data_IF_017157058219
#
_entry.id   IF_017157058219
#
_cell.length_a   1.000
_cell.length_b   1.000
_cell.length_c   1.000
_cell.angle_alpha   90.00
_cell.angle_beta   90.00
_cell.angle_gamma   90.00
#
_symmetry.space_group_name_H-M   'P 1'
#
loop_
_entity.id
_entity.type
_entity.pdbx_description
1 polymer ?
#
# COMPACT_ATOMS: atom_id res chain seq x y z
N UNK A 1 -31.02 11.34 4.46
CA UNK A 1 -30.65 12.06 3.28
C UNK A 1 -29.56 13.47 3.30
N UNK A 2 -30.33 14.19 4.02
CA UNK A 2 -28.99 15.41 4.04
C UNK A 2 -28.01 15.23 5.01
N UNK A 3 -28.33 14.53 5.49
CA UNK A 3 -27.48 13.96 6.83
C UNK A 3 -25.94 13.13 6.46
N UNK A 4 -26.71 12.08 5.57
CA UNK A 4 -25.73 11.33 5.12
C UNK A 4 -24.96 12.06 3.91
N UNK A 5 -25.25 13.10 3.73
CA UNK A 5 -24.47 14.28 2.81
C UNK A 5 -23.65 15.23 3.05
N UNK A 6 -23.92 15.44 4.39
CA UNK A 6 -22.87 16.49 5.65
C UNK A 6 -21.91 15.38 6.07
N UNK A 7 -21.89 14.35 6.91
CA UNK A 7 -21.53 13.41 7.08
C UNK A 7 -20.08 13.24 5.74
N UNK A 8 -20.43 12.80 4.56
CA UNK A 8 -19.50 12.60 3.29
C UNK A 8 -18.45 13.75 4.07
N UNK A 9 -18.90 15.06 3.80
CA UNK A 9 -18.28 16.51 3.85
C UNK A 9 -17.40 16.74 4.67
N UNK A 10 -17.79 15.90 6.00
CA UNK A 10 -16.43 15.90 7.23
C UNK A 10 -15.80 15.01 7.15
N UNK A 11 -15.75 13.30 6.59
CA UNK A 11 -15.33 12.15 6.48
C UNK A 11 -13.80 12.44 6.86
N UNK A 12 -13.15 13.48 5.73
CA UNK A 12 -12.36 13.42 5.56
C UNK A 12 -10.82 14.32 6.98
N UNK A 13 -11.88 15.12 7.85
CA UNK A 13 -11.32 14.82 8.90
C UNK A 13 -11.37 13.97 10.17
N UNK A 14 -11.98 13.04 9.79
CA UNK A 14 -11.42 11.62 10.81
C UNK A 14 -10.16 11.24 9.94
N UNK A 15 -10.31 11.51 9.11
CA UNK A 15 -8.75 10.84 8.31
C UNK A 15 -7.89 11.73 8.49
N UNK A 16 -7.75 12.75 8.24
CA UNK A 16 -6.88 13.65 9.11
C UNK A 16 -6.24 13.93 10.79
N UNK A 17 -7.12 13.72 11.35
CA UNK A 17 -6.76 13.25 12.81
C UNK A 17 -5.88 11.69 13.05
N UNK A 18 -6.28 11.03 11.79
CA UNK A 18 -6.09 9.60 12.25
C UNK A 18 -4.27 9.38 11.35
N UNK A 19 -4.57 10.05 10.35
CA UNK A 19 -2.88 10.62 9.43
C UNK A 19 -2.01 11.43 10.59
N UNK A 20 -2.48 12.36 10.92
CA UNK A 20 -1.85 12.44 11.57
C UNK A 20 -1.05 12.13 12.61
N UNK A 21 -1.90 11.56 13.71
CA UNK A 21 -1.66 10.53 14.78
C UNK A 21 -0.57 9.79 14.22
N UNK A 22 -0.74 8.93 12.73
CA UNK A 22 0.28 8.19 12.66
C UNK A 22 1.48 9.05 11.86
N UNK A 23 1.24 10.07 11.16
CA UNK A 23 3.00 10.79 11.19
C UNK A 23 3.44 10.81 12.62
N UNK A 24 2.69 11.30 13.70
CA UNK A 24 3.23 12.09 14.99
C UNK A 24 3.95 10.30 15.51
N UNK A 25 3.60 9.26 15.51
CA UNK A 25 4.19 7.97 15.91
C UNK A 25 3.09 7.78 17.39
N UNK A 26 1.60 8.82 17.28
CA UNK A 26 1.12 8.55 18.43
C UNK A 26 0.65 7.85 19.44
N UNK A 27 0.32 6.43 18.32
CA UNK A 27 -0.48 5.19 19.13
C UNK A 27 0.76 4.01 19.13
N UNK A 28 2.11 4.57 18.74
CA UNK A 28 3.32 3.57 19.19
C UNK A 28 3.18 3.83 20.45
N UNK A 29 3.32 5.15 21.08
CA UNK A 29 3.38 5.57 22.53
C UNK A 29 2.36 5.39 23.55
N UNK A 30 1.17 4.93 22.83
CA UNK A 30 -0.37 4.61 23.30
C UNK A 30 -0.17 3.28 24.35
N UNK A 31 1.20 2.26 23.88
CA UNK A 31 0.65 0.64 24.60
C UNK A 31 -0.26 1.01 26.23
N UNK A 32 0.62 1.53 26.75
CA UNK A 32 -0.17 1.80 28.29
C UNK A 32 -0.72 3.41 28.04
N UNK A 33 -1.82 3.20 29.09
CA UNK A 33 -2.34 4.54 29.17
C UNK A 33 -1.64 5.66 29.81
N UNK A 34 -1.53 7.08 28.74
CA UNK A 34 -1.15 8.23 29.13
C UNK A 34 -2.18 10.11 29.31
N UNK A 35 -1.52 10.22 29.68
CA UNK A 35 -2.33 11.71 29.69
C UNK A 35 -1.69 12.66 28.40
N UNK A 36 -2.42 13.87 28.09
CA UNK A 36 -2.12 14.56 26.80
C UNK A 36 -0.62 14.81 27.71
N UNK A 37 -0.81 15.74 28.34
CA UNK A 37 0.34 16.29 29.14
C UNK A 37 1.62 15.07 28.95
N UNK A 38 1.68 13.92 29.30
CA UNK A 38 3.12 13.35 29.56
C UNK A 38 3.20 12.73 28.03
N UNK A 39 2.42 12.36 27.44
CA UNK A 39 2.57 12.33 25.80
C UNK A 39 3.23 13.62 25.14
N UNK A 40 2.67 14.62 24.94
CA UNK A 40 3.50 15.84 24.62
C UNK A 40 5.17 15.89 25.24
N UNK A 41 5.23 15.84 25.96
CA UNK A 41 6.46 15.82 27.33
C UNK A 41 7.31 14.74 26.59
N UNK A 42 6.63 13.79 25.75
CA UNK A 42 7.78 12.68 25.66
C UNK A 42 7.90 12.91 23.73
N UNK A 43 6.75 13.62 23.47
CA UNK A 43 6.81 13.43 21.63
C UNK A 43 7.50 14.80 21.46
N UNK A 44 7.81 15.69 22.38
CA UNK A 44 8.30 17.21 22.47
C UNK A 44 6.83 18.39 21.52
N UNK A 45 5.17 17.68 21.90
CA UNK A 45 4.23 18.18 20.97
C UNK A 45 3.47 19.28 21.62
N UNK A 46 3.07 19.89 21.15
CA UNK A 46 1.75 21.27 22.36
C UNK A 46 1.06 20.32 23.12
N UNK A 47 0.63 20.68 24.55
CA UNK A 47 -0.27 19.98 25.09
C UNK A 47 -1.55 20.45 24.70
N UNK A 48 -1.90 21.24 24.47
CA UNK A 48 -3.50 21.52 24.12
C UNK A 48 -3.90 21.26 22.70
N UNK A 49 -3.10 21.37 22.19
CA UNK A 49 -3.13 20.99 20.62
C UNK A 49 -3.77 19.56 20.55
N UNK A 50 -2.22 18.38 21.12
CA UNK A 50 -2.83 17.26 21.29
C UNK A 50 -3.66 16.78 22.33
N UNK A 51 -4.18 17.36 22.84
CA UNK A 51 -5.29 17.20 23.76
C UNK A 51 -6.63 17.02 22.97
N UNK A 52 -6.52 17.93 21.97
CA UNK A 52 -7.79 17.84 21.30
C UNK A 52 -7.75 17.27 19.91
N UNK A 53 -6.74 16.84 19.90
CA UNK A 53 -6.48 15.60 18.85
C UNK A 53 -6.75 14.02 19.40
N UNK A 54 -6.41 14.20 20.46
CA UNK A 54 -6.75 12.71 21.44
C UNK A 54 -8.10 12.47 22.21
N UNK A 55 -8.68 14.15 22.25
CA UNK A 55 -10.51 13.86 21.79
C UNK A 55 -10.97 13.71 20.89
N UNK A 56 -10.72 13.86 19.99
CA UNK A 56 -11.04 13.56 18.94
C UNK A 56 -10.93 12.15 18.04
N UNK A 57 -9.92 11.64 18.35
CA UNK A 57 -9.68 9.79 18.01
C UNK A 57 -10.54 9.37 18.71
N UNK A 58 -10.84 9.77 20.31
CA UNK A 58 -11.28 9.00 21.25
C UNK A 58 -12.91 9.11 20.66
N UNK A 59 -13.64 10.26 20.32
CA UNK A 59 -14.84 10.44 20.10
C UNK A 59 -15.24 9.55 18.39
N UNK A 60 -13.60 9.23 17.25
CA UNK A 60 -13.79 8.61 16.50
C UNK A 60 -14.02 6.95 16.94
N UNK A 61 -13.56 6.62 18.01
CA UNK A 61 -13.45 5.25 18.48
C UNK A 61 -11.92 4.87 18.40
N UNK A 62 -11.26 5.62 17.82
CA UNK A 62 -9.62 4.96 17.53
C UNK A 62 -9.07 5.13 19.04
N UNK A 63 -9.46 5.58 19.52
CA UNK A 63 -8.17 5.61 20.93
C UNK A 63 -9.59 5.34 22.40
N UNK A 64 -9.06 4.79 23.06
CA UNK A 64 -9.73 4.16 24.61
C UNK A 64 -9.55 5.63 25.55
N UNK A 65 -10.53 5.96 26.11
CA UNK A 65 -10.35 7.67 27.03
C UNK A 65 -10.78 6.78 28.28
N UNK A 66 -10.40 6.64 29.33
CA UNK A 66 -10.89 6.76 30.97
C UNK A 66 -10.29 8.03 31.95
N UNK A 67 -11.26 9.23 32.03
CA UNK A 67 -11.02 9.95 32.82
C UNK A 67 -9.94 11.05 31.76
N UNK A 68 -8.25 11.25 31.97
CA UNK A 68 -7.90 12.13 31.42
C UNK A 68 -6.45 11.24 30.71
N UNK A 69 -6.92 10.11 30.41
CA UNK A 69 -6.11 8.61 30.03
C UNK A 69 -6.23 8.39 28.82
N UNK A 70 -5.29 8.61 28.16
CA UNK A 70 -5.83 7.52 26.71
C UNK A 70 -4.70 6.50 26.23
N UNK A 71 -5.09 5.68 25.89
CA UNK A 71 -5.22 4.07 25.28
C UNK A 71 -4.97 4.00 23.80
N UNK A 72 -4.33 3.21 23.25
CA UNK A 72 -4.62 2.58 22.28
C UNK A 72 -5.50 1.31 22.35
N UNK A 73 -6.39 0.90 21.58
CA UNK A 73 -7.68 -0.10 21.51
C UNK A 73 -7.10 -0.96 20.35
N UNK A 74 -8.30 -1.62 19.98
CA UNK A 74 -7.87 -2.75 18.40
C UNK A 74 -8.03 -2.39 17.18
N UNK A 75 -7.86 -1.07 16.76
CA UNK A 75 -8.24 -0.69 15.87
C UNK A 75 -6.92 0.12 15.44
N UNK A 76 -6.07 1.30 16.95
CA UNK A 76 -5.37 1.59 17.11
C UNK A 76 -3.91 0.70 17.46
N UNK A 77 -3.82 -0.28 17.59
CA UNK A 77 -3.14 -1.14 17.32
C UNK A 77 -2.53 -2.02 16.15
N UNK A 78 -3.40 -1.56 15.28
CA UNK A 78 -3.29 -1.76 13.51
C UNK A 78 -2.57 -0.49 12.90
N UNK A 79 -2.41 0.89 13.35
CA UNK A 79 -1.65 1.68 12.96
C UNK A 79 -0.71 1.88 13.84
N UNK A 80 0.05 0.91 14.18
CA UNK A 80 1.08 0.99 14.84
C UNK A 80 2.77 0.41 14.06
N UNK A 81 3.97 0.80 14.02
CA UNK A 81 5.13 0.38 13.53
C UNK A 81 4.98 -0.98 13.25
N UNK A 82 5.03 -1.82 14.93
CA UNK A 82 5.46 -3.39 14.34
C UNK A 82 4.82 -3.84 14.77
N UNK A 83 3.51 -3.90 14.72
CA UNK A 83 2.47 -4.42 14.55
C UNK A 83 2.50 -5.15 13.02
N UNK A 84 2.56 -6.83 12.96
CA UNK A 84 2.32 -7.72 11.96
C UNK A 84 1.32 -7.22 10.75
N UNK A 85 0.15 -6.73 11.38
CA UNK A 85 -1.25 -6.16 11.01
C UNK A 85 -1.04 -5.39 10.61
N UNK A 86 -0.02 -4.37 10.51
CA UNK A 86 -0.30 -2.75 10.71
C UNK A 86 -0.79 -2.54 9.57
N UNK A 87 -1.51 -1.46 9.54
CA UNK A 87 -2.05 -0.76 7.85
C UNK A 87 -1.32 0.83 8.09
N UNK A 88 -0.32 1.71 9.08
CA UNK A 88 0.13 2.83 9.17
C UNK A 88 0.61 3.19 7.75
N UNK A 89 1.51 2.57 7.17
CA UNK A 89 1.80 2.80 5.98
C UNK A 89 0.64 3.21 5.12
N UNK A 90 -0.54 2.20 4.82
CA UNK A 90 -1.59 2.61 4.04
C UNK A 90 -2.46 3.86 4.47
N UNK A 91 -2.47 3.81 6.10
CA UNK A 91 -3.04 5.06 6.35
C UNK A 91 -2.05 6.77 5.28
N UNK A 92 -0.95 6.05 5.50
CA UNK A 92 -0.01 7.06 5.09
C UNK A 92 0.33 7.83 4.11
N UNK A 93 0.16 7.01 3.04
CA UNK A 93 -0.03 6.55 1.90
C UNK A 93 -0.87 8.21 0.61
N UNK A 94 -2.17 8.17 1.69
CA UNK A 94 -2.91 9.11 0.74
C UNK A 94 -2.79 10.38 1.25
N UNK A 95 -1.76 10.47 2.07
CA UNK A 95 -1.38 11.86 2.94
C UNK A 95 -0.30 12.66 1.80
N UNK A 96 -0.23 13.87 1.86
CA UNK A 96 0.97 14.49 1.54
C UNK A 96 0.80 14.83 -0.28
N UNK A 97 1.64 14.13 -0.59
CA UNK A 97 1.01 14.44 -2.24
C UNK A 97 0.21 13.82 -3.11
N UNK A 98 -0.39 13.07 -2.67
CA UNK A 98 -1.80 12.04 -3.08
C UNK A 98 -2.54 13.01 -2.71
N UNK A 99 -2.70 13.71 -1.62
CA UNK A 99 -4.02 14.65 -1.48
C UNK A 99 -3.86 15.66 -1.83
N UNK A 100 -2.62 16.28 -1.77
CA UNK A 100 -2.41 17.40 -2.81
C UNK A 100 -2.86 17.23 -4.17
N UNK A 101 -2.42 15.93 -4.92
CA UNK A 101 -2.68 15.37 -5.97
C UNK A 101 -4.52 15.61 -6.39
N UNK A 102 -5.12 14.64 -5.43
CA UNK A 102 -6.89 15.27 -5.37
C UNK A 102 -7.03 16.17 -5.09
N UNK A 103 -6.70 16.72 -4.84
CA UNK A 103 -7.71 18.65 -4.26
C UNK A 103 -7.41 19.22 -5.41
N UNK A 104 -6.47 18.80 -6.65
CA UNK A 104 -6.84 19.20 -7.85
C UNK A 104 -7.30 18.41 -8.91
N UNK A 105 -8.14 17.56 -8.31
CA UNK A 105 -8.87 16.50 -9.30
C UNK A 105 -9.91 17.39 -10.53
N UNK A 106 -10.15 18.72 -10.41
CA UNK A 106 -10.91 19.50 -11.09
C UNK A 106 -9.49 19.94 -12.50
N UNK A 107 -8.47 19.90 -12.13
CA UNK A 107 -7.59 20.07 -13.71
C UNK A 107 -7.52 18.86 -14.60
N UNK A 108 -7.52 17.68 -13.66
CA UNK A 108 -7.79 16.57 -14.53
C UNK A 108 -8.79 15.75 -15.18
N UNK A 109 -9.99 16.62 -14.76
CA UNK A 109 -11.69 16.22 -15.42
C UNK A 109 -11.91 17.27 -16.34
N UNK A 110 -11.29 18.41 -15.95
CA UNK A 110 -11.10 19.93 -17.39
C UNK A 110 -10.34 19.06 -17.89
N UNK A 111 -8.52 18.76 -17.97
CA UNK A 111 -7.99 19.10 -19.12
C UNK A 111 -7.49 17.24 -19.77
N UNK A 112 -7.91 16.26 -18.77
CA UNK A 112 -7.58 15.10 -19.29
C UNK A 112 -6.29 14.60 -18.88
N UNK A 113 -5.47 15.39 -18.11
CA UNK A 113 -4.00 15.16 -17.72
C UNK A 113 -3.94 14.76 -16.11
N UNK A 114 -2.92 14.28 -16.03
CA UNK A 114 -2.57 14.25 -14.41
C UNK A 114 -2.25 15.51 -13.70
N UNK A 115 -2.91 15.75 -12.44
CA UNK A 115 -2.97 16.66 -12.03
C UNK A 115 -1.27 16.41 -11.28
N UNK A 116 -1.28 15.41 -10.74
CA UNK A 116 0.07 14.92 -10.37
C UNK A 116 1.66 15.61 -10.88
N UNK A 117 1.17 14.83 -12.04
CA UNK A 117 2.69 15.57 -13.00
C UNK A 117 2.18 16.96 -13.45
N UNK A 118 1.23 17.65 -13.63
CA UNK A 118 1.20 19.36 -13.36
C UNK A 118 1.73 19.91 -12.31
N UNK A 119 1.49 19.58 -10.92
CA UNK A 119 1.77 19.63 -9.28
C UNK A 119 3.56 19.34 -9.24
N UNK A 120 4.26 18.17 -9.41
CA UNK A 120 5.14 17.86 -9.38
C UNK A 120 6.35 17.42 -10.53
N UNK A 121 6.23 18.04 -11.49
CA UNK A 121 6.90 18.45 -12.77
C UNK A 121 7.41 16.87 -13.37
N UNK A 122 6.71 15.73 -13.27
CA UNK A 122 7.00 14.35 -13.63
C UNK A 122 6.11 13.43 -12.80
N UNK A 123 6.16 11.98 -13.65
CA UNK A 123 5.01 10.79 -13.09
C UNK A 123 5.23 10.39 -12.20
N UNK A 124 4.46 9.86 -11.65
CA UNK A 124 4.32 9.48 -9.77
C UNK A 124 5.69 8.45 -9.71
N UNK A 125 5.89 7.86 -10.99
CA UNK A 125 6.94 6.64 -10.00
C UNK A 125 8.05 7.19 -10.31
N UNK A 126 8.17 7.91 -11.44
CA UNK A 126 9.73 8.85 -11.54
C UNK A 126 9.96 9.85 -9.97
N UNK A 127 8.96 10.51 -9.46
CA UNK A 127 9.13 10.84 -8.29
C UNK A 127 9.22 10.15 -7.39
N UNK A 128 8.59 9.12 -7.18
CA UNK A 128 9.03 7.77 -5.90
C UNK A 128 10.76 7.70 -6.31
N UNK A 129 10.69 7.24 -7.51
CA UNK A 129 12.79 6.85 -7.84
C UNK A 129 13.51 7.90 -7.36
N UNK A 130 13.25 9.21 -7.03
CA UNK A 130 13.70 10.31 -6.90
C UNK A 130 13.95 10.29 -5.34
N UNK A 131 12.72 10.02 -4.09
CA UNK A 131 12.36 10.06 -2.90
C UNK A 131 12.68 8.90 -2.74
N UNK A 132 13.65 7.84 -2.36
CA UNK A 132 14.15 6.70 -1.92
C UNK A 132 13.03 6.35 -0.51
N UNK A 133 12.89 7.34 0.26
CA UNK A 133 12.29 7.04 1.58
C UNK A 133 10.61 7.35 1.40
N UNK A 134 9.66 7.95 0.61
CA UNK A 134 8.68 7.66 -0.19
C UNK A 134 8.29 6.70 -0.82
N UNK A 135 9.33 6.19 -2.13
CA UNK A 135 8.76 4.59 -2.17
C UNK A 135 9.42 3.38 -1.33
N UNK A 136 10.12 3.83 -0.08
CA UNK A 136 10.15 2.88 0.71
C UNK A 136 8.48 2.99 1.58
N UNK A 137 8.14 3.94 1.69
CA UNK A 137 6.87 4.14 2.50
C UNK A 137 5.53 3.49 1.42
N UNK A 138 5.51 4.01 0.11
CA UNK A 138 4.62 3.54 -0.99
C UNK A 138 4.77 1.54 -0.62
N UNK A 139 5.80 1.51 -0.92
CA UNK A 139 5.96 -0.07 -1.15
C UNK A 139 5.39 -1.10 0.40
N UNK A 140 5.86 -0.16 1.70
CA UNK A 140 5.39 -0.76 2.64
C UNK A 140 3.35 -0.63 2.40
N UNK A 141 2.92 0.52 2.11
CA UNK A 141 1.33 0.84 2.06
C UNK A 141 0.64 -0.46 1.17
N UNK A 142 1.61 -0.80 0.04
CA UNK A 142 0.95 -1.68 -1.02
C UNK A 142 1.22 -2.88 -0.44
N UNK A 143 2.05 -3.45 0.13
CA UNK A 143 2.42 -4.48 0.56
C UNK A 143 1.33 -4.34 2.22
N UNK A 144 0.62 -3.56 2.68
CA UNK A 144 0.21 -3.63 3.72
C UNK A 144 -1.12 -4.09 3.12
N UNK A 145 -1.92 -3.52 2.25
CA UNK A 145 -3.06 -3.43 1.19
C UNK A 145 -3.40 -5.03 0.65
N UNK A 146 -1.86 -5.24 -0.10
CA UNK A 146 -1.80 -6.89 -0.59
C UNK A 146 -2.08 -8.13 0.00
N UNK A 147 -1.93 -7.75 1.34
CA UNK A 147 -1.66 -8.89 2.40
C UNK A 147 -3.50 -9.40 2.23
N UNK A 148 -4.31 -8.27 2.58
CA UNK A 148 -5.97 -8.71 2.85
C UNK A 148 -6.71 -9.01 1.59
N UNK A 149 -6.19 -8.21 0.33
CA UNK A 149 -7.14 -8.40 -0.26
C UNK A 149 -6.53 -9.18 -1.04
N UNK A 150 -5.38 -9.90 -1.02
CA UNK A 150 -5.20 -11.37 -2.04
C UNK A 150 -5.13 -12.53 -1.18
N UNK A 151 -5.25 -12.63 0.21
CA UNK A 151 -5.17 -13.63 1.12
C UNK A 151 -6.90 -14.59 0.20
N UNK A 152 -7.80 -14.46 -0.33
CA UNK A 152 -8.77 -15.52 -0.79
C UNK A 152 -7.72 -15.83 -2.27
N UNK A 153 -6.83 -15.32 -2.91
CA UNK A 153 -6.10 -15.29 -4.22
C UNK A 153 -6.07 -16.78 -4.24
N UNK A 154 -5.08 -17.64 -3.40
CA UNK A 154 -5.17 -18.89 -3.86
C UNK A 154 -6.38 -20.13 -3.49
N UNK A 155 -7.25 -19.32 -3.50
CA UNK A 155 -8.56 -20.32 -3.17
C UNK A 155 -9.27 -20.31 -4.28
N UNK A 156 -9.20 -18.70 -5.03
CA UNK A 156 -10.07 -18.65 -6.40
C UNK A 156 -8.93 -19.09 -7.51
N UNK A 157 -7.71 -19.22 -7.01
CA UNK A 157 -6.92 -20.09 -8.31
C UNK A 157 -6.31 -21.25 -8.46
N UNK A 158 -6.07 -22.05 -8.83
CA UNK A 158 -5.66 -23.34 -8.59
C UNK A 158 -3.88 -23.10 -8.85
N UNK A 159 -2.74 -22.80 -7.90
CA UNK A 159 -1.91 -22.73 -9.11
C UNK A 159 -1.06 -24.03 -8.13
N UNK A 160 -1.74 -25.66 -7.54
CA UNK A 160 -0.81 -26.56 -7.34
C UNK A 160 -0.46 -27.25 -9.20
N UNK A 161 -1.18 -26.88 -10.26
CA UNK A 161 -1.00 -27.19 -11.47
C UNK A 161 0.78 -26.37 -11.96
N UNK A 162 1.08 -25.71 -11.71
CA UNK A 162 2.75 -25.38 -11.78
C UNK A 162 3.67 -25.46 -10.92
N UNK A 163 4.96 -25.31 -11.25
CA UNK A 163 5.85 -26.21 -10.36
C UNK A 163 6.90 -24.64 -10.08
N UNK A 164 6.77 -23.66 -10.81
CA UNK A 164 6.91 -21.82 -10.44
C UNK A 164 5.94 -21.33 -11.16
N UNK A 165 6.00 -20.00 -10.32
CA UNK A 165 5.03 -18.67 -10.54
C UNK A 165 6.09 -17.48 -9.87
N UNK A 166 6.24 -16.69 -11.13
CA UNK A 166 6.54 -15.14 -10.92
C UNK A 166 5.90 -14.32 -10.68
N UNK A 167 6.10 -13.28 -10.22
CA UNK A 167 5.04 -12.54 -9.33
C UNK A 167 5.75 -11.13 -10.36
N UNK A 168 5.45 -10.02 -11.78
CA UNK A 168 5.63 -9.37 -12.09
C UNK A 168 5.26 -7.65 -11.78
N UNK A 169 6.64 -7.02 -10.91
CA UNK A 169 5.81 -5.79 -10.08
C UNK A 169 5.46 -5.97 -8.86
N UNK A 170 5.40 -7.47 -8.62
CA UNK A 170 5.17 -7.76 -6.53
C UNK A 170 5.44 -7.00 -5.68
N UNK A 171 6.14 -5.74 -5.67
CA UNK A 171 6.81 -4.95 -4.32
C UNK A 171 7.41 -5.92 -3.74
N UNK A 172 6.95 -5.76 -2.59
CA UNK A 172 7.58 -7.02 -1.27
C UNK A 172 7.06 -8.08 -1.25
N UNK A 173 5.86 -8.48 -2.41
CA UNK A 173 5.43 -10.59 -2.61
C UNK A 173 4.58 -10.46 -1.87
N UNK A 174 3.88 -9.80 -0.94
CA UNK A 174 2.59 -10.41 -0.66
C UNK A 174 1.68 -11.25 -1.34
N UNK A 175 1.75 -11.61 -2.81
CA UNK A 175 1.16 -12.24 -3.65
C UNK A 175 1.62 -13.51 -3.28
N UNK A 176 2.68 -13.52 -3.38
CA UNK A 176 3.53 -14.65 -3.32
C UNK A 176 3.74 -15.41 -1.90
N UNK A 177 3.76 -14.53 -1.03
CA UNK A 177 3.54 -15.09 0.48
C UNK A 177 2.02 -15.93 0.27
N UNK A 178 1.27 -15.18 -0.10
CA UNK A 178 -0.20 -15.67 0.13
C UNK A 178 -0.29 -17.21 -0.70
N UNK A 179 0.51 -17.40 -1.98
CA UNK A 179 0.39 -18.56 -2.82
C UNK A 179 1.50 -19.28 -2.21
N UNK A 180 2.39 -19.03 -1.45
CA UNK A 180 3.61 -20.00 -1.14
C UNK A 180 2.92 -20.54 0.57
N UNK A 181 2.21 -20.08 0.87
CA UNK A 181 1.41 -20.49 2.66
C UNK A 181 0.45 -21.95 2.24
N UNK A 182 -0.26 -21.60 1.07
CA UNK A 182 -1.24 -22.55 0.23
C UNK A 182 -0.85 -23.71 -0.31
N UNK A 183 0.29 -23.67 -1.04
CA UNK A 183 1.14 -24.30 -2.26
C UNK A 183 2.83 -24.01 -1.65
N UNK A 184 3.39 -24.63 -0.36
CA UNK A 184 4.70 -24.38 -0.40
C UNK A 184 5.93 -25.68 -1.14
N UNK A 185 5.14 -25.90 -2.18
CA UNK A 185 5.93 -26.74 -3.07
C UNK A 185 6.32 -26.04 -4.43
N UNK A 186 5.70 -25.20 -4.83
CA UNK A 186 5.91 -23.82 -5.75
C UNK A 186 7.28 -23.41 -5.42
N UNK A 187 7.69 -23.09 -6.81
CA UNK A 187 9.23 -21.91 -6.66
C UNK A 187 8.61 -20.71 -6.97
N UNK A 188 8.36 -19.92 -6.11
CA UNK A 188 8.03 -18.30 -5.47
C UNK A 188 9.07 -17.60 -6.43
N UNK A 189 8.89 -16.99 -7.39
CA UNK A 189 9.97 -15.85 -7.95
C UNK A 189 9.50 -14.21 -8.31
N UNK A 190 9.90 -13.57 -7.15
CA UNK A 190 9.90 -11.84 -6.82
C UNK A 190 10.53 -11.33 -8.24
N UNK A 191 9.45 -10.62 -9.01
CA UNK A 191 10.44 -9.81 -10.16
C UNK A 191 10.06 -8.21 -10.02
N UNK A 192 11.02 -7.13 -9.64
CA UNK A 192 10.54 -5.91 -9.14
C UNK A 192 12.14 -5.41 -9.44
N UNK A 193 11.82 -3.92 -9.74
CA UNK A 193 13.29 -3.12 -9.84
C UNK A 193 13.97 -3.46 -8.94
N UNK A 194 15.45 -3.18 -9.13
CA UNK A 194 16.70 -3.36 -7.99
C UNK A 194 16.41 -3.04 -6.76
N UNK A 195 16.06 -1.35 -6.64
CA UNK A 195 15.85 -1.14 -5.37
C UNK A 195 14.99 -1.48 -4.34
N UNK A 196 13.89 -2.14 -5.20
CA UNK A 196 12.59 -2.82 -4.35
C UNK A 196 13.14 -3.92 -3.78
N UNK A 197 13.45 -5.10 -4.53
CA UNK A 197 14.01 -6.27 -4.41
C UNK A 197 15.04 -6.20 -3.44
N UNK A 198 16.00 -5.16 -3.27
CA UNK A 198 17.23 -5.00 -1.97
C UNK A 198 15.91 -5.12 -0.52
N UNK A 199 14.96 -4.76 -0.42
CA UNK A 199 14.49 -4.59 0.53
C UNK A 199 13.33 -5.39 1.12
N UNK A 200 13.62 -6.56 -0.20
CA UNK A 200 12.71 -7.91 0.43
C UNK A 200 13.46 -9.07 1.52
N UNK A 201 12.77 -9.06 2.37
CA UNK A 201 13.30 -9.72 3.23
C UNK A 201 12.62 -11.30 3.72
N UNK A 202 12.05 -11.64 2.92
CA UNK A 202 11.03 -12.78 3.19
C UNK A 202 12.08 -14.15 2.09
N UNK A 203 12.48 -15.13 3.37
CA UNK A 203 13.80 -16.12 2.68
C UNK A 203 13.28 -16.98 1.97
N UNK A 204 12.02 -17.18 1.55
CA UNK A 204 11.47 -18.38 1.01
C UNK A 204 11.30 -17.77 -0.32
N UNK A 205 11.44 -16.71 -0.94
CA UNK A 205 11.12 -16.41 -2.21
C UNK A 205 12.48 -15.89 -2.75
N UNK A 206 12.39 -16.25 -4.28
CA UNK A 206 13.55 -16.16 -5.19
C UNK A 206 13.46 -15.12 -5.62
N UNK A 207 14.41 -14.25 -5.36
CA UNK A 207 14.39 -12.33 -6.02
C UNK A 207 15.03 -12.67 -7.00
N UNK A 208 14.37 -11.18 -8.30
CA UNK A 208 14.91 -10.83 -9.21
C UNK A 208 15.16 -9.52 -9.86
N UNK A 209 15.66 -8.44 -10.20
CA UNK A 209 15.60 -7.29 -10.07
C UNK A 209 15.79 -6.88 -11.79
N UNK A 210 15.23 -6.04 -12.10
CA UNK A 210 14.91 -5.99 -13.15
C UNK A 210 13.37 -4.74 -13.65
N UNK A 211 13.36 -4.28 -14.85
CA UNK A 211 12.54 -3.92 -15.05
C UNK A 211 10.96 -4.28 -16.33
N UNK A 212 9.91 -4.37 -16.18
CA UNK A 212 9.73 -4.97 -16.62
C UNK A 212 9.28 -4.38 -18.02
N UNK A 213 9.45 -3.32 -18.81
CA UNK A 213 9.88 -2.68 -19.96
C UNK A 213 10.92 -3.12 -20.81
N UNK A 214 11.44 -4.10 -19.92
CA UNK A 214 12.86 -5.08 -20.55
C UNK A 214 12.77 -6.40 -20.39
N UNK A 215 13.31 -6.71 -21.15
CA UNK A 215 13.15 -8.67 -21.19
C UNK A 215 13.26 -9.18 -19.83
N UNK A 216 12.16 -9.75 -19.78
CA UNK A 216 11.97 -10.70 -18.55
C UNK A 216 12.59 -11.91 -18.96
N UNK A 217 12.93 -12.60 -17.48
CA UNK A 217 13.96 -13.81 -17.56
C UNK A 217 12.61 -14.91 -17.72
N UNK A 218 12.78 -15.77 -18.72
CA UNK A 218 11.89 -16.97 -18.89
C UNK A 218 12.12 -18.34 -17.48
N UNK A 219 12.17 -18.05 -16.35
CA UNK A 219 12.09 -18.77 -15.15
C UNK A 219 10.91 -18.88 -14.52
N UNK A 220 9.73 -19.04 -15.11
CA UNK A 220 8.57 -19.54 -14.14
C UNK A 220 7.63 -20.35 -14.98
N UNK A 221 6.87 -21.68 -14.90
CA UNK A 221 5.52 -22.05 -15.97
C UNK A 221 4.55 -21.47 -15.37
N UNK A 222 4.11 -20.21 -14.66
CA UNK A 222 3.19 -18.93 -14.77
C UNK A 222 4.10 -17.73 -14.06
N UNK A 223 3.12 -16.58 -14.71
CA UNK A 223 3.58 -15.28 -14.37
C UNK A 223 1.54 -14.66 -13.95
N UNK A 224 2.21 -13.59 -12.78
CA UNK A 224 1.03 -12.90 -12.09
C UNK A 224 1.61 -11.49 -12.30
N UNK A 225 0.32 -10.92 -13.13
CA UNK A 225 0.62 -9.70 -13.22
C UNK A 225 -0.58 -8.95 -11.82
N UNK A 226 -0.13 -8.36 -11.01
CA UNK A 226 -1.37 -7.87 -9.98
C UNK A 226 -1.15 -6.31 -9.44
N UNK A 227 -2.53 -5.66 -10.40
CA UNK A 227 -2.87 -4.05 -9.88
C UNK A 227 -1.08 -3.52 -10.61
N UNK A 228 -0.87 -4.25 -11.49
CA UNK A 228 0.31 -3.44 -12.50
C UNK A 228 -0.26 -2.49 -14.02
N UNK A 229 -1.16 -3.40 -14.65
CA UNK A 229 -1.53 -2.43 -15.43
C UNK A 229 -2.36 -1.05 -15.84
N UNK A 230 -2.93 -0.86 -14.78
CA UNK A 230 -3.99 -0.21 -14.83
C UNK A 230 -3.40 1.47 -14.28
N UNK A 231 -1.37 1.06 -13.92
CA UNK A 231 -0.95 2.50 -13.69
C UNK A 231 -0.26 2.71 -15.19
N UNK A 232 -0.18 2.34 -16.19
CA UNK A 232 0.15 2.72 -17.58
C UNK A 232 -0.88 2.71 -18.39
N UNK A 233 -0.28 3.51 -19.37
CA UNK A 233 -0.98 3.62 -20.76
C UNK A 233 -1.08 2.72 -21.40
N UNK A 234 -2.27 2.86 -22.24
CA UNK A 234 -2.41 1.09 -23.32
C UNK A 234 -0.97 0.92 -24.15
N UNK A 235 -0.22 1.67 -24.69
CA UNK A 235 1.07 1.43 -25.34
C UNK A 235 2.01 0.87 -24.08
N UNK A 236 2.18 1.16 -22.72
CA UNK A 236 2.89 0.78 -21.90
C UNK A 236 2.64 -0.67 -21.47
N UNK A 237 1.63 -0.70 -21.00
CA UNK A 237 0.68 -1.58 -20.69
C UNK A 237 1.02 -2.54 -21.61
N UNK A 238 0.60 -2.68 -23.08
CA UNK A 238 0.59 -3.38 -23.81
C UNK A 238 2.36 -4.39 -24.34
N UNK A 239 3.30 -3.12 -23.89
CA UNK A 239 4.40 -3.76 -23.60
C UNK A 239 5.35 -4.54 -22.72
N UNK A 240 4.39 -4.71 -21.21
CA UNK A 240 4.19 -5.09 -20.01
C UNK A 240 3.52 -6.59 -20.46
N UNK A 241 2.68 -6.57 -20.96
CA UNK A 241 2.51 -7.79 -21.49
C UNK A 241 2.82 -8.75 -22.60
N UNK A 242 3.40 -7.71 -23.44
CA UNK A 242 3.99 -8.64 -24.45
C UNK A 242 5.47 -9.05 -23.89
N UNK A 243 6.24 -8.48 -23.37
CA UNK A 243 7.31 -8.77 -22.48
C UNK A 243 7.11 -10.23 -21.69
N UNK A 244 6.31 -9.85 -21.01
CA UNK A 244 5.52 -11.16 -20.05
C UNK A 244 4.94 -12.13 -21.01
N UNK A 245 4.67 -12.72 -21.83
CA UNK A 245 4.38 -13.24 -22.81
C UNK A 245 5.53 -14.03 -23.06
N UNK A 246 6.12 -13.28 -23.71
CA UNK A 246 7.73 -13.27 -24.21
C UNK A 246 8.36 -14.34 -23.23
N UNK A 247 8.13 -13.89 -21.92
CA UNK A 247 9.01 -15.07 -20.57
C UNK A 247 8.42 -16.09 -20.10
N UNK A 248 7.38 -16.44 -20.97
CA UNK A 248 6.50 -17.75 -20.18
C UNK A 248 7.09 -18.88 -21.54
N UNK A 249 6.95 -20.30 -21.05
CA UNK A 249 7.25 -21.65 -21.68
C UNK A 249 6.13 -21.12 -22.53
N UNK A 250 6.10 -22.27 -23.78
CA UNK A 250 5.08 -22.96 -24.82
C UNK A 250 4.09 -22.91 -23.84
N UNK A 251 3.56 -23.21 -23.14
CA UNK A 251 2.55 -24.22 -22.37
C UNK A 251 1.99 -22.81 -20.99
N UNK A 252 3.26 -22.16 -20.71
CA UNK A 252 2.50 -21.29 -19.43
C UNK A 252 1.29 -20.16 -19.23
N UNK A 253 1.49 -19.99 -18.51
CA UNK A 253 0.24 -19.33 -18.01
C UNK A 253 -0.09 -17.91 -17.49
N UNK A 254 -0.56 -16.62 -18.16
CA UNK A 254 -0.45 -15.58 -16.99
C UNK A 254 -1.63 -15.48 -16.86
N UNK A 255 -1.94 -14.99 -15.23
CA UNK A 255 -2.40 -14.27 -14.33
C UNK A 255 -2.80 -12.79 -14.59
N UNK A 256 -4.05 -12.37 -14.74
CA UNK A 256 -3.71 -10.51 -14.74
C UNK A 256 -4.80 -10.69 -13.93
N UNK A 257 -4.71 -9.84 -12.38
CA UNK A 257 -5.12 -9.91 -11.32
C UNK A 257 -5.68 -7.77 -11.51
N UNK A 258 -6.77 -7.62 -11.61
CA UNK A 258 -6.89 -5.88 -12.03
C UNK A 258 -8.35 -5.94 -10.94
N UNK A 259 -8.58 -4.80 -10.31
CA UNK A 259 -9.63 -3.84 -10.52
C UNK A 259 -10.69 -4.00 -11.28
N UNK A 260 -11.45 -4.50 -12.32
CA UNK A 260 -12.35 -4.21 -13.34
C UNK A 260 -13.77 -3.25 -13.19
N UNK A 261 -13.96 -2.29 -13.22
CA UNK A 261 -15.57 -1.62 -13.61
C UNK A 261 -16.25 -2.66 -14.20
N UNK A 262 -17.09 -2.72 -13.63
CA UNK A 262 -18.57 -3.66 -14.33
C UNK A 262 -18.92 -3.02 -15.05
N UNK A 263 -19.28 -2.69 -16.25
CA UNK A 263 -20.12 -1.89 -16.77
C UNK A 263 -21.42 -2.38 -17.32
#
# INVERSE_FOLDING_TARGET
MRDKLKSFFTEHWKYMAVSTACKLNIFDHLKEAKTAKHLADELSLNEDKLLLLLNALSNAEILDKTSNYFKRNSLSELLTENNPESLKYACLNWNDEHLTAWQNLDYSITTGKSSFEDIYGQPFFDFLNDNPEKLQAYHKAMYQYAKDDYKTLPDLIDFSKHKSVMDIGGGYGAVLENIKAKYPSIDCILFDLPKVIEKVTIPSIKKLGGSFFEKIPNQSEAIVLSRVLHDWNDEKASLILKNSFEALPQNGTLYVIENCSDK
#
